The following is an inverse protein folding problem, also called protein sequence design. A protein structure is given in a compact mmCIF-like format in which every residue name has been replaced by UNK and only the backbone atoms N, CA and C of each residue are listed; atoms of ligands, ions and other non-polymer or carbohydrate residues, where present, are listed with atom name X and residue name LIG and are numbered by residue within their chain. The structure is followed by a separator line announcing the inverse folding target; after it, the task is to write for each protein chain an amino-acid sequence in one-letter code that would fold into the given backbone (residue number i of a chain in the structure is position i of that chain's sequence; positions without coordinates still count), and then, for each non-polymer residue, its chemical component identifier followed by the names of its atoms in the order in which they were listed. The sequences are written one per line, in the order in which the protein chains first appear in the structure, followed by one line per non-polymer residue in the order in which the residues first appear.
data_IF_785556331874
#
_entry.id   IF_785556331874
#
_cell.length_a   1.000
_cell.length_b   1.000
_cell.length_c   1.000
_cell.angle_alpha   90.00
_cell.angle_beta   90.00
_cell.angle_gamma   90.00
#
_symmetry.space_group_name_H-M   'P 1'
#
loop_
_entity.id
_entity.type
_entity.pdbx_description
1 polymer ?
#
# COMPACT_ATOMS: atom_id res chain seq x y z
N UNK A 1 -15.69 55.13 -33.76
CA UNK A 1 -15.82 53.41 -33.46
C UNK A 1 -15.45 52.88 -32.60
N UNK A 2 -16.27 52.18 -31.55
CA UNK A 2 -15.51 51.66 -29.92
C UNK A 2 -15.56 50.21 -30.13
N UNK A 3 -14.54 49.50 -30.45
CA UNK A 3 -14.74 47.78 -30.46
C UNK A 3 -14.86 47.31 -28.93
N UNK A 4 -15.89 47.24 -28.58
CA UNK A 4 -16.03 46.21 -27.10
C UNK A 4 -15.04 45.14 -26.94
N UNK A 5 -14.37 44.74 -25.96
CA UNK A 5 -13.59 43.49 -26.32
C UNK A 5 -14.59 42.79 -25.66
N UNK A 6 -15.02 41.35 -25.83
CA UNK A 6 -16.00 40.88 -25.45
C UNK A 6 -14.76 40.23 -23.53
N UNK A 7 -15.53 39.80 -23.17
CA UNK A 7 -15.01 38.91 -21.81
C UNK A 7 -15.21 37.62 -21.99
N UNK A 8 -14.27 36.55 -22.35
CA UNK A 8 -14.15 35.49 -22.40
C UNK A 8 -14.59 34.65 -20.91
N UNK A 9 -15.57 34.34 -21.01
CA UNK A 9 -16.46 33.11 -19.71
C UNK A 9 -14.70 32.10 -19.49
N UNK A 10 -14.31 32.12 -18.49
CA UNK A 10 -13.77 31.04 -18.08
C UNK A 10 -14.93 29.67 -17.86
N UNK A 11 -13.96 29.02 -18.14
CA UNK A 11 -15.03 27.75 -17.95
C UNK A 11 -14.63 26.76 -16.47
N UNK A 12 -15.88 27.41 -16.04
CA UNK A 12 -15.94 26.84 -14.45
C UNK A 12 -15.46 25.60 -14.14
N UNK A 13 -14.29 25.59 -12.66
CA UNK A 13 -13.86 24.34 -12.53
C UNK A 13 -14.83 23.28 -12.45
N UNK A 14 -15.00 22.12 -12.38
CA UNK A 14 -15.78 21.47 -11.92
C UNK A 14 -15.84 21.47 -10.49
N UNK A 15 -17.12 21.52 -9.38
CA UNK A 15 -16.90 21.53 -7.99
C UNK A 15 -16.98 19.77 -7.65
N UNK A 16 -15.80 19.17 -7.88
CA UNK A 16 -15.51 17.70 -6.96
C UNK A 16 -16.36 18.25 -5.28
N UNK A 17 -17.38 17.98 -5.11
CA UNK A 17 -17.96 18.05 -3.67
C UNK A 17 -17.40 16.54 -3.47
N UNK A 18 -17.03 17.47 -2.45
CA UNK A 18 -16.31 15.87 -1.33
C UNK A 18 -18.10 14.95 -1.43
N UNK A 19 -18.01 14.06 -2.00
CA UNK A 19 -19.03 12.97 -2.02
C UNK A 19 -19.20 11.89 -0.93
N UNK A 20 -20.07 12.69 0.22
CA UNK A 20 -20.63 12.25 1.06
C UNK A 20 -20.87 10.83 1.11
N UNK A 21 -20.45 10.13 1.49
CA UNK A 21 -20.57 8.55 1.22
C UNK A 21 -21.01 8.34 2.91
N UNK A 22 -21.52 7.57 3.17
CA UNK A 22 -22.78 6.65 4.21
C UNK A 22 -21.46 6.11 4.65
N UNK A 23 -20.83 5.58 5.95
CA UNK A 23 -20.78 4.64 6.63
C UNK A 23 -21.24 2.72 6.03
N UNK A 24 -20.49 2.35 5.01
CA UNK A 24 -20.91 2.12 4.08
C UNK A 24 -20.42 0.32 4.94
N UNK A 25 -21.13 -0.69 5.21
CA UNK A 25 -20.73 -1.80 6.61
C UNK A 25 -20.93 -2.98 5.63
N UNK A 26 -21.73 -3.58 4.62
CA UNK A 26 -21.67 -4.63 3.88
C UNK A 26 -20.61 -4.22 2.54
N UNK A 27 -19.84 -5.40 2.71
CA UNK A 27 -18.96 -5.47 1.53
C UNK A 27 -19.66 -5.74 0.37
N UNK A 28 -20.56 -5.99 -0.19
CA UNK A 28 -20.97 -6.00 -1.82
C UNK A 28 -21.69 -4.55 -1.40
N UNK A 29 -21.91 -3.41 -0.72
CA UNK A 29 -22.07 -2.54 -1.08
C UNK A 29 -20.43 -1.42 -1.25
N UNK A 30 -19.88 -1.99 -1.08
CA UNK A 30 -17.98 -1.21 -0.98
C UNK A 30 -17.64 -2.03 -2.32
N UNK A 31 -18.28 -2.97 -2.69
CA UNK A 31 -17.52 -3.15 -4.00
C UNK A 31 -18.38 -2.43 -4.96
N UNK A 32 -19.21 -2.47 -4.88
CA UNK A 32 -20.09 -2.06 -6.04
C UNK A 32 -20.00 -0.21 -5.95
N UNK A 33 -19.41 0.69 -4.84
CA UNK A 33 -19.12 1.89 -4.83
C UNK A 33 -17.68 1.80 -5.47
N UNK A 34 -17.10 0.78 -5.22
CA UNK A 34 -15.48 1.27 -5.83
C UNK A 34 -15.92 0.84 -7.31
N UNK A 35 -16.49 -0.15 -7.60
CA UNK A 35 -16.81 -0.52 -9.22
C UNK A 35 -17.69 0.78 -10.43
N UNK A 36 -18.70 1.11 -9.38
CA UNK A 36 -18.96 2.55 -9.85
C UNK A 36 -18.26 3.59 -10.30
N UNK A 37 -17.06 4.00 -9.22
CA UNK A 37 -16.06 5.08 -9.34
C UNK A 37 -14.93 4.18 -10.24
N UNK A 38 -13.75 3.50 -10.34
CA UNK A 38 -13.91 3.07 -11.80
C UNK A 38 -14.51 3.14 -12.96
N UNK A 39 -15.56 2.99 -13.11
CA UNK A 39 -16.65 2.94 -13.96
C UNK A 39 -16.61 4.42 -14.25
N UNK A 40 -16.69 5.35 -13.89
CA UNK A 40 -17.31 6.82 -14.34
C UNK A 40 -16.42 7.31 -13.64
N UNK A 41 -15.70 8.22 -12.47
CA UNK A 41 -14.66 8.96 -11.91
C UNK A 41 -13.72 8.67 -12.69
N UNK A 42 -13.01 7.61 -12.17
CA UNK A 42 -11.84 7.14 -12.66
C UNK A 42 -11.71 7.17 -14.45
N UNK A 43 -12.71 7.42 -15.15
CA UNK A 43 -12.30 7.16 -16.79
C UNK A 43 -13.02 9.24 -17.15
N UNK A 44 -12.77 10.14 -16.38
CA UNK A 44 -13.15 11.37 -16.40
C UNK A 44 -11.69 12.16 -16.50
N UNK A 45 -11.31 12.76 -18.11
CA UNK A 45 -9.97 13.07 -18.64
C UNK A 45 -9.73 13.74 -17.51
N UNK A 46 -10.71 14.87 -16.86
CA UNK A 46 -10.31 15.68 -15.89
C UNK A 46 -9.60 14.80 -13.87
N UNK A 47 -10.28 13.57 -13.92
CA UNK A 47 -10.24 12.93 -12.75
C UNK A 47 -8.61 12.96 -13.09
N UNK A 48 -8.25 12.12 -14.29
CA UNK A 48 -7.08 11.53 -14.79
C UNK A 48 -5.91 12.64 -15.00
N UNK A 49 -6.21 14.06 -15.09
CA UNK A 49 -5.22 15.18 -15.55
C UNK A 49 -5.04 15.42 -13.91
N UNK A 50 -6.24 15.17 -13.19
CA UNK A 50 -5.88 15.90 -11.54
C UNK A 50 -4.92 14.60 -11.08
N UNK A 51 -5.44 13.40 -11.18
CA UNK A 51 -4.91 12.21 -10.32
C UNK A 51 -3.37 11.80 -10.48
N UNK A 52 -2.88 12.24 -11.64
CA UNK A 52 -1.30 12.53 -12.01
C UNK A 52 -0.32 13.84 -11.92
N UNK A 53 -0.89 14.74 -11.45
CA UNK A 53 -0.24 15.82 -10.78
C UNK A 53 0.03 15.89 -9.10
N UNK A 54 -0.21 15.37 -8.75
CA UNK A 54 0.15 14.64 -7.10
C UNK A 54 -1.13 13.86 -6.68
N UNK A 55 -0.56 14.03 -5.26
CA UNK A 55 -1.45 13.03 -4.32
C UNK A 55 -2.26 13.70 -3.33
N UNK A 56 -3.94 13.27 -3.91
CA UNK A 56 -5.05 14.08 -3.40
C UNK A 56 -5.61 13.92 -2.12
N UNK A 57 -4.54 12.88 -1.46
CA UNK A 57 -4.92 12.51 0.14
C UNK A 57 -3.99 13.51 0.66
N UNK A 58 -3.75 13.79 2.15
CA UNK A 58 -3.43 14.85 3.27
C UNK A 58 -1.94 14.12 3.42
N UNK A 59 -1.22 15.19 3.35
CA UNK A 59 0.22 14.99 4.05
C UNK A 59 0.33 14.90 5.47
N UNK A 60 0.75 14.29 6.64
CA UNK A 60 0.51 14.07 7.37
C UNK A 60 1.13 15.99 8.13
N UNK A 61 2.92 16.04 7.51
CA UNK A 61 3.48 17.24 7.81
C UNK A 61 1.90 18.53 7.25
N UNK A 62 1.83 18.27 6.53
CA UNK A 62 1.02 19.67 6.28
C UNK A 62 -0.64 19.69 7.36
N UNK A 63 -0.52 18.81 8.27
CA UNK A 63 -1.90 18.95 9.46
C UNK A 63 -1.04 19.52 10.32
N UNK A 64 -1.95 20.56 10.64
CA UNK A 64 -1.54 20.95 12.34
C UNK A 64 -2.16 19.72 13.54
N UNK A 65 -1.26 19.90 14.45
CA UNK A 65 -1.31 18.93 15.27
C UNK A 65 -2.49 18.81 15.97
N UNK A 66 -3.24 20.29 16.05
CA UNK A 66 -4.38 19.94 17.05
C UNK A 66 -5.79 19.61 16.04
N UNK A 67 -5.42 18.84 14.59
CA UNK A 67 -6.22 18.65 13.88
C UNK A 67 -5.99 16.95 14.15
N UNK A 68 -4.87 16.55 15.11
CA UNK A 68 -4.41 14.85 15.09
C UNK A 68 -5.56 13.89 15.53
N UNK A 69 -6.46 14.28 16.96
CA UNK A 69 -7.33 13.86 17.38
C UNK A 69 -8.55 13.42 16.78
N UNK A 70 -8.93 13.90 15.62
CA UNK A 70 -9.79 13.68 15.02
C UNK A 70 -9.88 12.38 14.22
N UNK A 71 -9.06 12.16 13.90
CA UNK A 71 -8.82 10.51 12.97
C UNK A 71 -8.62 9.99 14.19
N UNK A 72 -9.06 9.23 15.10
CA UNK A 72 -9.49 8.72 16.07
C UNK A 72 -10.62 7.81 15.58
N UNK A 73 -11.87 8.82 15.34
CA UNK A 73 -12.69 8.37 14.62
C UNK A 73 -12.64 7.36 13.53
N UNK A 74 -11.52 7.54 13.00
CA UNK A 74 -11.65 6.20 11.72
C UNK A 74 -10.37 5.16 12.17
N UNK A 75 -10.31 4.70 13.47
CA UNK A 75 -9.55 3.89 13.97
C UNK A 75 -10.44 2.47 13.49
N UNK A 76 -9.91 1.15 12.69
CA UNK A 76 -10.71 -0.06 12.98
C UNK A 76 -10.64 -0.56 14.29
N UNK A 77 -11.78 -0.74 15.15
CA UNK A 77 -11.90 -1.52 16.33
C UNK A 77 -10.22 -0.83 17.63
N UNK A 78 -10.07 0.19 16.92
CA UNK A 78 -8.67 0.53 17.98
C UNK A 78 -7.54 0.09 16.78
N UNK A 79 -7.50 -0.06 15.79
CA UNK A 79 -6.32 -0.79 15.06
C UNK A 79 -6.31 0.98 13.83
N UNK A 80 -4.88 0.91 13.37
CA UNK A 80 -4.25 1.90 12.64
C UNK A 80 -3.52 1.36 11.61
N UNK A 81 -3.92 1.27 10.37
CA UNK A 81 -2.98 0.60 9.31
C UNK A 81 -1.87 1.65 8.92
N UNK A 82 -0.66 1.08 8.59
CA UNK A 82 0.73 1.49 8.35
C UNK A 82 1.10 1.27 7.08
N UNK A 83 0.89 1.59 5.54
CA UNK A 83 1.44 0.35 4.28
C UNK A 83 2.49 1.68 3.79
N UNK A 84 3.28 0.77 3.97
CA UNK A 84 4.99 1.78 3.25
C UNK A 84 5.61 1.05 2.14
N UNK A 85 5.33 1.64 0.54
CA UNK A 85 5.93 1.90 -0.19
C UNK A 85 4.83 1.02 -1.01
N UNK A 86 3.63 1.22 -1.00
CA UNK A 86 2.25 0.50 -1.73
C UNK A 86 2.91 0.39 -3.24
N UNK A 87 2.33 -0.87 -3.67
CA UNK A 87 2.45 -1.34 -4.90
C UNK A 87 4.35 -1.53 -5.33
N UNK A 88 4.92 -1.79 -4.69
CA UNK A 88 6.72 -1.43 -4.86
C UNK A 88 6.94 -2.31 -5.97
N UNK A 89 6.80 -3.38 -6.52
CA UNK A 89 7.18 -4.15 -7.26
C UNK A 89 6.48 -4.08 -8.61
N UNK A 90 5.09 -3.66 -8.87
CA UNK A 90 5.00 -2.40 -10.52
C UNK A 90 5.50 -1.17 -10.69
N UNK A 91 6.14 -0.55 -9.42
CA UNK A 91 6.14 0.95 -10.14
C UNK A 91 7.74 0.91 -9.66
N UNK A 92 8.82 -0.11 -9.28
CA UNK A 92 10.06 0.48 -8.86
C UNK A 92 10.80 -0.66 -8.90
N UNK A 93 10.35 -1.99 -8.74
CA UNK A 93 11.32 -3.32 -9.49
C UNK A 93 11.69 -2.95 -11.11
N UNK A 94 11.48 -2.21 -11.62
CA UNK A 94 11.71 -1.98 -13.49
C UNK A 94 11.43 -3.18 -14.15
N UNK A 95 10.07 -3.68 -14.44
CA UNK A 95 8.75 -4.25 -15.00
C UNK A 95 8.61 -3.51 -15.46
N UNK A 96 8.62 -3.09 -16.97
CA UNK A 96 8.35 -2.68 -17.94
C UNK A 96 6.76 -3.09 -18.29
N UNK A 97 5.63 -3.21 -17.57
CA UNK A 97 4.40 -3.90 -18.64
C UNK A 97 4.08 -3.25 -19.74
N UNK A 98 3.42 -3.50 -20.84
CA UNK A 98 4.11 -3.08 -22.06
C UNK A 98 2.50 -2.55 -22.07
N UNK A 99 2.60 -1.79 -21.30
CA UNK A 99 1.01 -1.11 -21.61
C UNK A 99 1.03 0.81 -21.59
N UNK A 100 1.06 1.29 -22.85
CA UNK A 100 0.96 2.79 -22.61
C UNK A 100 -0.54 2.72 -22.59
N UNK A 101 -1.47 2.16 -22.46
CA UNK A 101 -2.50 2.93 -21.97
C UNK A 101 -3.28 2.35 -20.95
N UNK A 102 -3.17 2.37 -19.21
CA UNK A 102 -3.82 1.75 -18.33
C UNK A 102 -3.47 2.42 -16.60
N UNK A 103 -3.76 1.75 -15.64
CA UNK A 103 -3.69 1.81 -14.76
C UNK A 103 -2.58 0.04 -14.51
N UNK A 104 -0.63 0.67 -14.37
CA UNK A 104 0.50 -0.51 -14.30
C UNK A 104 -0.14 -1.81 -13.46
N UNK A 105 -0.95 -1.51 -12.05
CA UNK A 105 -1.55 -2.50 -11.36
C UNK A 105 -2.74 -3.70 -12.28
N UNK A 106 -3.66 -2.88 -12.58
CA UNK A 106 -4.39 -3.54 -13.11
C UNK A 106 -4.15 -4.19 -14.42
N UNK A 107 -2.99 -3.31 -15.35
CA UNK A 107 -2.51 -3.81 -16.28
C UNK A 107 -1.96 -5.52 -15.50
N UNK A 108 -1.04 -5.10 -14.60
CA UNK A 108 -0.71 -6.42 -14.27
C UNK A 108 -1.79 -7.76 -13.76
N UNK A 109 -2.36 -7.27 -13.21
CA UNK A 109 -3.62 -8.14 -12.75
C UNK A 109 -4.45 -8.44 -13.73
N UNK A 110 -4.20 -8.08 -15.17
CA UNK A 110 -5.37 -9.21 -16.06
C UNK A 110 -4.68 -10.15 -17.20
N UNK A 111 -2.65 -10.18 -16.85
CA UNK A 111 -2.06 -10.53 -17.80
C UNK A 111 -2.35 -12.49 -17.03
N UNK A 112 -1.65 -13.41 -18.16
CA UNK A 112 -1.94 -14.56 -17.54
C UNK A 112 -0.61 -15.12 -16.98
N UNK A 113 -0.87 -15.41 -15.36
CA UNK A 113 0.55 -16.14 -15.10
C UNK A 113 1.13 -17.26 -15.89
N UNK A 114 2.24 -16.83 -16.26
CA UNK A 114 2.84 -18.03 -16.64
C UNK A 114 3.63 -19.07 -15.53
N UNK A 115 3.94 -18.19 -14.54
CA UNK A 115 4.71 -18.55 -13.57
C UNK A 115 4.33 -18.80 -11.92
N UNK A 116 4.31 -20.00 -11.35
CA UNK A 116 4.16 -19.90 -9.96
C UNK A 116 4.31 -18.16 -8.85
N UNK A 117 6.06 -18.11 -9.49
CA UNK A 117 6.32 -16.38 -8.59
C UNK A 117 5.63 -15.43 -9.16
N UNK A 118 5.50 -15.70 -10.72
CA UNK A 118 4.07 -14.54 -11.45
C UNK A 118 3.35 -14.35 -10.41
N UNK A 119 2.11 -15.89 -10.42
CA UNK A 119 1.12 -15.56 -9.65
C UNK A 119 1.19 -15.50 -8.07
N UNK A 120 2.27 -15.47 -7.45
CA UNK A 120 2.55 -15.04 -5.83
C UNK A 120 2.44 -13.88 -5.63
N UNK A 121 3.23 -13.32 -7.31
CA UNK A 121 3.64 -11.75 -6.44
C UNK A 121 2.05 -11.05 -7.16
N UNK A 122 1.42 -11.37 -8.38
CA UNK A 122 0.11 -10.57 -8.73
C UNK A 122 -0.68 -11.02 -7.19
N UNK A 123 -0.90 -11.95 -6.63
CA UNK A 123 -1.72 -12.06 -5.54
C UNK A 123 -1.50 -11.19 -4.60
N UNK A 124 -0.06 -10.89 -4.47
CA UNK A 124 0.05 -10.40 -3.41
C UNK A 124 -0.49 -8.50 -3.90
N UNK A 125 0.03 -8.15 -4.53
CA UNK A 125 -0.26 -6.59 -5.30
C UNK A 125 -1.82 -6.89 -5.69
N UNK A 126 -2.66 -7.92 -5.78
CA UNK A 126 -4.27 -8.09 -5.52
C UNK A 126 -4.40 -7.85 -4.22
N UNK A 127 -4.30 -8.20 -3.42
CA UNK A 127 -4.48 -8.28 -2.07
C UNK A 127 -4.03 -7.09 -1.41
N UNK A 128 -2.82 -6.41 -1.67
CA UNK A 128 -2.96 -4.97 -1.38
C UNK A 128 -3.41 -4.06 -1.75
N UNK A 129 -3.97 -3.75 -3.28
CA UNK A 129 -4.86 -3.42 -3.72
C UNK A 129 -6.07 -3.12 -3.19
N UNK A 130 -6.80 -4.55 -3.07
CA UNK A 130 -8.22 -4.57 -2.57
C UNK A 130 -8.82 -4.39 -1.18
N UNK A 131 -7.13 -4.54 -0.31
CA UNK A 131 -7.26 -3.89 1.14
C UNK A 131 -7.37 -2.39 1.18
N UNK A 132 -6.74 -1.31 0.82
CA UNK A 132 -6.44 0.09 0.19
C UNK A 132 -7.77 0.07 -0.26
N UNK A 133 -8.51 -0.57 -1.36
CA UNK A 133 -9.64 -0.30 -1.75
C UNK A 133 -10.87 0.03 -0.77
N UNK A 134 -10.66 -1.14 -0.47
CA UNK A 134 -11.89 -1.57 0.77
C UNK A 134 -11.80 -0.81 1.75
N UNK A 135 -10.46 -0.39 2.57
CA UNK A 135 -10.05 -0.01 4.10
C UNK A 135 -10.13 1.85 3.92
N UNK A 136 -10.18 2.07 2.66
CA UNK A 136 -9.92 3.67 2.41
C UNK A 136 -11.66 3.84 2.30
N UNK A 137 -12.72 3.05 1.27
CA UNK A 137 -13.72 3.09 1.00
C UNK A 137 -14.80 2.86 2.41
N UNK A 138 -14.49 1.94 3.35
CA UNK A 138 -14.94 1.95 4.67
C UNK A 138 -14.31 3.01 5.93
N UNK A 139 -13.72 3.80 5.32
CA UNK A 139 -13.25 5.03 6.11
C UNK A 139 -12.38 4.57 7.38
N UNK A 140 -11.74 3.81 7.44
CA UNK A 140 -10.34 3.25 7.96
C UNK A 140 -9.33 4.40 7.79
N UNK A 141 -8.33 4.20 9.17
CA UNK A 141 -7.65 4.94 9.30
C UNK A 141 -6.23 4.08 8.68
N UNK A 142 -5.58 4.77 7.47
CA UNK A 142 -4.42 4.46 7.08
C UNK A 142 -3.60 5.55 6.69
N UNK A 143 -2.00 4.85 7.23
CA UNK A 143 -0.96 6.08 7.11
C UNK A 143 -0.38 5.15 5.46
N UNK A 144 0.36 5.87 4.55
CA UNK A 144 1.05 5.13 3.47
C UNK A 144 2.51 5.91 3.82
N UNK A 145 3.19 5.24 3.75
CA UNK A 145 4.94 5.69 3.18
C UNK A 145 4.98 5.66 2.08
N UNK A 146 5.29 7.02 1.47
CA UNK A 146 5.39 6.96 0.25
C UNK A 146 7.11 6.66 -0.12
N UNK A 147 7.13 6.00 -1.58
CA UNK A 147 8.87 6.72 -1.50
C UNK A 147 9.18 8.04 -1.83
N UNK A 148 10.03 8.22 -1.05
CA UNK A 148 11.03 9.77 -1.09
C UNK A 148 11.84 9.77 -2.41
N UNK A 149 11.14 11.20 -3.32
CA UNK A 149 11.90 11.21 -4.58
C UNK A 149 11.98 9.96 -5.33
N UNK A 150 10.88 9.70 -5.50
CA UNK A 150 10.50 8.39 -6.79
C UNK A 150 10.63 8.86 -7.42
N UNK A 151 10.31 9.87 -7.89
CA UNK A 151 9.99 10.40 -9.61
C UNK A 151 11.80 10.47 -9.64
N UNK A 152 12.44 10.70 -9.15
CA UNK A 152 13.67 10.74 -9.47
C UNK A 152 14.30 9.29 -9.45
N UNK A 153 14.03 8.47 -8.62
CA UNK A 153 14.68 7.02 -8.69
C UNK A 153 14.93 6.48 -9.71
N UNK A 154 16.08 6.20 -10.25
CA UNK A 154 16.99 4.98 -11.27
C UNK A 154 15.84 3.38 -11.36
N UNK A 155 14.67 3.15 -10.11
CA UNK A 155 13.83 2.32 -10.37
C UNK A 155 12.29 2.49 -10.82
N UNK A 156 12.31 3.90 -10.66
CA UNK A 156 10.85 4.15 -11.24
C UNK A 156 10.58 4.21 -12.33
N UNK A 157 9.90 2.98 -13.21
CA UNK A 157 9.29 2.95 -14.34
C UNK A 157 8.69 4.02 -15.04
N UNK A 158 8.18 4.80 -14.95
CA UNK A 158 7.32 6.12 -15.22
C UNK A 158 7.85 6.99 -16.05
N UNK A 159 9.23 7.54 -15.10
CA UNK A 159 9.28 8.65 -15.47
C UNK A 159 9.33 9.63 -16.54
N UNK A 160 9.05 9.25 -17.83
CA UNK A 160 8.93 9.92 -19.06
C UNK A 160 7.24 10.25 -19.05
N UNK A 161 6.13 9.91 -18.49
CA UNK A 161 4.86 9.74 -18.47
C UNK A 161 4.23 10.69 -17.48
N UNK A 162 2.85 10.64 -17.26
CA UNK A 162 2.35 11.25 -16.64
C UNK A 162 2.31 10.17 -15.24
N UNK A 163 2.48 10.80 -14.23
CA UNK A 163 2.60 10.25 -12.92
C UNK A 163 1.63 8.80 -12.46
N UNK A 164 1.75 7.77 -12.76
CA UNK A 164 1.34 6.66 -12.86
C UNK A 164 1.33 6.02 -11.32
N UNK A 165 2.30 6.50 -11.03
CA UNK A 165 2.20 6.29 -9.18
C UNK A 165 1.31 6.99 -8.48
N UNK A 166 1.25 8.40 -8.33
CA UNK A 166 0.21 9.33 -8.01
C UNK A 166 -1.27 8.70 -8.74
N UNK A 167 -1.02 8.85 -9.63
CA UNK A 167 -2.08 8.30 -10.30
C UNK A 167 -2.94 6.88 -9.31
N UNK A 168 -2.25 5.92 -9.40
CA UNK A 168 -2.95 4.63 -8.75
C UNK A 168 -2.96 4.80 -6.78
N UNK A 169 -2.32 6.15 -6.28
CA UNK A 169 -2.51 6.03 -5.42
C UNK A 169 -3.81 6.52 -5.18
N UNK A 170 -4.21 7.53 -5.97
CA UNK A 170 -5.29 8.53 -5.82
C UNK A 170 -6.60 7.44 -6.36
N UNK A 171 -6.29 6.40 -6.99
CA UNK A 171 -7.27 5.23 -7.06
C UNK A 171 -7.63 4.65 -5.90
N UNK A 172 -6.68 4.01 -5.23
CA UNK A 172 -7.20 3.06 -4.13
C UNK A 172 -7.38 3.69 -3.13
N UNK A 173 -6.53 4.96 -2.82
CA UNK A 173 -7.47 5.46 -1.51
C UNK A 173 -8.83 6.76 -1.53
N UNK A 174 -9.28 6.58 -3.41
CA UNK A 174 -10.39 7.22 -3.31
C UNK A 174 -10.63 8.55 -2.64
N UNK A 175 -9.13 9.75 -2.48
CA UNK A 175 -8.70 10.75 -1.70
C UNK A 175 -9.78 10.85 -0.63
N UNK A 176 -9.27 9.70 0.24
CA UNK A 176 -10.54 9.32 1.61
C UNK A 176 -10.01 10.23 2.66
N UNK A 177 -10.59 10.65 3.23
CA UNK A 177 -10.21 11.73 4.61
C UNK A 177 -9.22 11.12 5.60
N UNK A 178 -9.56 9.40 5.49
CA UNK A 178 -9.45 8.59 6.16
C UNK A 178 -7.89 8.33 5.81
N UNK A 179 -7.30 8.69 4.67
CA UNK A 179 -5.85 7.93 3.96
C UNK A 179 -5.06 9.61 4.84
N UNK A 180 -3.85 9.07 5.24
CA UNK A 180 -2.87 10.09 5.15
C UNK A 180 -1.09 9.59 4.51
N UNK A 181 -0.34 10.23 3.91
CA UNK A 181 0.82 9.85 4.47
C UNK A 181 1.81 10.69 4.25
N UNK A 182 3.14 10.12 4.73
CA UNK A 182 4.41 10.68 4.65
C UNK A 182 5.74 10.32 3.70
N UNK A 183 6.47 10.78 3.18
CA UNK A 183 7.50 10.19 2.59
C UNK A 183 8.45 8.99 3.73
N UNK A 184 8.79 8.15 2.78
CA UNK A 184 10.30 8.16 3.00
C UNK A 184 11.42 8.62 2.93
N UNK A 185 12.29 8.64 3.65
CA UNK A 185 13.60 9.39 3.23
C UNK A 185 14.24 9.05 1.70
N UNK A 186 14.41 7.78 1.67
CA UNK A 186 14.77 7.05 0.39
C UNK A 186 13.73 6.43 -0.23
N UNK A 187 13.81 5.96 -1.46
CA UNK A 187 12.71 5.43 -2.49
C UNK A 187 12.44 4.01 -2.24
N UNK A 188 13.41 3.40 -1.69
CA UNK A 188 13.25 1.66 -1.67
C UNK A 188 13.92 1.21 -0.21
N UNK A 189 13.78 2.27 1.08
CA UNK A 189 13.98 1.71 2.46
C UNK A 189 12.82 2.76 3.14
N UNK A 190 12.25 2.11 3.95
CA UNK A 190 10.61 2.63 4.52
C UNK A 190 11.32 3.91 5.87
N UNK A 191 12.83 4.12 5.89
CA UNK A 191 12.86 4.99 6.93
C UNK A 191 12.37 6.70 6.74
N UNK A 192 11.54 7.16 7.75
CA UNK A 192 11.39 8.57 7.84
C UNK A 192 12.82 9.32 7.97
N UNK A 193 12.53 10.73 7.59
CA UNK A 193 13.45 11.34 8.26
C UNK A 193 12.90 11.94 9.60
N UNK A 194 13.97 13.05 10.16
CA UNK A 194 13.59 13.01 11.41
C UNK A 194 12.35 13.48 11.80
N UNK A 195 11.89 14.77 11.02
CA UNK A 195 10.75 15.31 11.50
C UNK A 195 9.56 14.41 10.83
N UNK A 196 9.55 14.05 9.87
CA UNK A 196 8.75 13.18 9.26
C UNK A 196 7.69 11.97 10.52
N UNK A 197 9.36 11.43 11.70
CA UNK A 197 9.11 10.96 12.34
C UNK A 197 8.86 11.15 14.04
N UNK A 198 8.99 12.52 14.04
CA UNK A 198 8.29 13.54 14.86
C UNK A 198 7.30 13.45 14.85
N UNK A 199 6.78 13.78 13.65
CA UNK A 199 4.90 14.12 13.45
C UNK A 199 3.99 12.62 13.48
N UNK A 200 5.32 11.93 13.08
CA UNK A 200 4.23 10.30 13.22
C UNK A 200 3.42 10.12 14.87
N UNK A 201 4.96 10.53 15.81
CA UNK A 201 5.05 10.24 16.70
C UNK A 201 3.73 10.54 17.56
N UNK A 202 4.12 12.03 17.02
CA UNK A 202 3.08 13.21 17.77
C UNK A 202 1.43 11.98 17.72
N UNK A 203 1.45 12.30 16.19
CA UNK A 203 0.37 11.68 15.49
C UNK A 203 -0.52 10.72 16.45
N UNK A 204 0.50 8.96 16.00
CA UNK A 204 0.03 8.49 17.28
C UNK A 204 0.24 8.40 18.24
N UNK A 205 0.50 9.38 19.17
CA UNK A 205 0.32 9.51 20.99
C UNK A 205 -1.57 10.50 20.67
N UNK A 206 -1.52 11.16 20.13
CA UNK A 206 -2.91 12.00 19.62
C UNK A 206 -4.14 10.84 19.47
N UNK A 207 -3.89 10.26 18.18
CA UNK A 207 -4.74 9.30 17.80
C UNK A 207 -4.92 7.74 18.92
N UNK A 208 -3.77 7.19 19.63
CA UNK A 208 -3.41 6.10 20.49
C UNK A 208 -4.21 5.23 20.08
N UNK A 209 -3.98 4.44 19.23
CA UNK A 209 -4.23 3.35 18.43
C UNK A 209 -3.76 2.04 19.28
N UNK A 210 -4.83 1.11 19.20
CA UNK A 210 -4.45 0.02 20.64
C UNK A 210 -3.75 -1.27 19.35
N UNK A 211 -3.88 -0.81 18.51
CA UNK A 211 -2.84 -2.04 17.61
C UNK A 211 -2.22 -1.15 16.41
N UNK A 212 -1.06 -1.44 15.61
CA UNK A 212 -0.48 -0.94 14.64
C UNK A 212 -0.28 -1.53 13.51
N UNK A 213 -0.65 -1.99 12.52
CA UNK A 213 -0.28 -3.45 11.89
C UNK A 213 0.52 -2.39 10.48
N UNK A 214 1.55 -3.35 9.56
CA UNK A 214 2.44 -2.60 8.85
C UNK A 214 2.35 -3.49 7.97
N UNK A 215 2.05 -2.79 6.40
CA UNK A 215 2.26 -3.69 5.21
C UNK A 215 3.08 -2.99 4.36
N UNK A 216 2.89 -3.22 3.08
CA UNK A 216 3.19 -2.53 1.51
C UNK A 216 3.90 -3.65 1.03
N UNK A 217 5.62 -3.19 0.28
CA UNK A 217 5.99 -3.75 -0.31
C UNK A 217 7.50 -4.82 0.37
N UNK A 218 8.33 -5.22 0.02
CA UNK A 218 9.05 -5.53 0.52
C UNK A 218 9.25 -6.05 1.84
N UNK A 219 8.92 -6.91 2.81
CA UNK A 219 9.36 -7.58 4.14
C UNK A 219 10.98 -8.18 4.22
N UNK A 220 11.86 -7.39 4.89
CA UNK A 220 13.34 -7.63 5.07
C UNK A 220 14.12 -6.38 3.70
N UNK A 221 13.36 -5.65 3.16
CA UNK A 221 14.02 -4.65 3.01
C UNK A 221 12.89 -2.74 3.10
N UNK A 222 11.97 -2.76 2.50
CA UNK A 222 11.23 -1.76 2.63
C UNK A 222 10.39 -1.48 3.58
N UNK A 223 10.19 -2.57 4.45
CA UNK A 223 9.35 -2.94 5.92
C UNK A 223 10.44 -2.58 7.06
N UNK A 224 11.53 -3.07 6.97
CA UNK A 224 12.27 -3.61 7.75
C UNK A 224 12.66 -2.06 8.72
N UNK A 225 13.17 -1.13 7.85
CA UNK A 225 13.60 -0.01 8.72
C UNK A 225 12.79 0.94 9.55
N UNK A 226 11.17 0.79 8.77
CA UNK A 226 10.51 1.71 9.33
C UNK A 226 9.44 0.44 10.63
N UNK A 227 9.61 -0.62 10.25
CA UNK A 227 9.33 -1.57 11.42
C UNK A 227 10.31 -1.14 12.64
N UNK A 228 11.61 -1.42 12.67
CA UNK A 228 12.44 -1.33 13.46
C UNK A 228 12.56 0.43 14.33
N UNK A 229 12.33 1.03 13.30
CA UNK A 229 12.38 2.50 14.20
C UNK A 229 10.82 2.89 14.73
N UNK A 230 9.89 2.13 14.53
CA UNK A 230 8.52 2.65 15.46
C UNK A 230 8.55 1.27 16.47
N UNK A 231 8.97 0.06 16.48
CA UNK A 231 8.90 -0.54 17.19
C UNK A 231 9.74 0.14 19.32
N UNK A 232 11.22 0.50 18.23
CA UNK A 232 11.88 0.94 19.65
C UNK A 232 11.18 2.56 19.93
N UNK A 233 10.15 3.30 19.43
CA UNK A 233 9.74 4.02 19.89
C UNK A 233 8.21 3.67 20.57
N UNK A 234 7.29 3.05 19.82
CA UNK A 234 6.05 2.94 20.27
C UNK A 234 5.88 1.53 21.28
N UNK A 235 7.03 0.84 21.33
CA UNK A 235 6.59 -0.76 22.03
C UNK A 235 6.17 -1.97 20.99
N UNK A 236 6.95 -3.09 21.05
CA UNK A 236 7.13 -4.55 20.15
C UNK A 236 5.51 -4.63 20.05
N UNK A 237 5.01 -4.64 21.51
CA UNK A 237 3.68 -5.16 21.29
C UNK A 237 2.54 -4.78 20.98
N UNK A 238 2.50 -3.58 20.26
CA UNK A 238 1.68 -2.52 19.92
C UNK A 238 1.94 -2.86 18.29
N UNK A 239 3.17 -3.42 17.84
CA UNK A 239 3.29 -3.16 16.26
C UNK A 239 3.74 -4.90 15.67
N UNK A 240 2.99 -5.12 14.48
CA UNK A 240 2.70 -6.21 14.19
C UNK A 240 2.86 -6.19 12.64
N UNK A 241 3.48 -6.72 11.39
CA UNK A 241 3.31 -7.01 10.61
C UNK A 241 2.55 -7.66 9.72
N UNK A 242 1.92 -7.34 8.85
CA UNK A 242 0.39 -7.83 8.61
C UNK A 242 0.90 -8.69 6.65
N UNK A 243 1.33 -9.47 7.39
CA UNK A 243 1.81 -10.72 5.87
C UNK A 243 0.61 -10.72 5.02
N UNK A 244 -0.56 -10.42 4.92
CA UNK A 244 -1.85 -10.38 4.19
C UNK A 244 -1.80 -9.61 3.47
N UNK A 245 -1.38 -8.31 3.46
CA UNK A 245 -0.59 -7.47 2.37
C UNK A 245 0.78 -6.95 2.20
N UNK A 246 1.53 -7.67 2.80
CA UNK A 246 3.45 -7.19 2.68
C UNK A 246 3.48 -8.22 1.02
N UNK A 247 4.62 -7.34 0.26
CA UNK A 247 4.88 -8.41 -0.68
C UNK A 247 6.35 -8.83 -0.13
N UNK A 248 6.60 -9.97 -0.65
CA UNK A 248 8.31 -10.37 -0.81
C UNK A 248 9.02 -9.75 -2.38
N UNK A 249 10.44 -9.60 -2.17
CA UNK A 249 10.95 -9.82 -3.15
C UNK A 249 11.06 -10.84 -3.87
N UNK A 250 11.21 -10.53 -5.61
CA UNK A 250 11.06 -11.76 -6.40
C UNK A 250 12.32 -12.48 -5.78
N UNK A 251 13.73 -11.79 -5.62
CA UNK A 251 15.20 -12.38 -5.18
C UNK A 251 14.49 -13.43 -4.12
N UNK A 252 13.71 -13.12 -3.18
CA UNK A 252 13.71 -14.12 -1.63
C UNK A 252 12.89 -15.12 -2.06
N UNK A 253 11.81 -15.10 -3.28
CA UNK A 253 11.24 -16.16 -3.75
C UNK A 253 12.39 -17.41 -4.17
N UNK A 254 13.65 -17.37 -4.17
CA UNK A 254 14.27 -17.89 -4.81
C UNK A 254 14.51 -19.37 -3.75
N UNK A 255 13.78 -20.60 -3.78
CA UNK A 255 14.20 -21.61 -2.83
C UNK A 255 12.76 -21.58 -2.06
N UNK A 256 11.68 -20.86 -2.16
CA UNK A 256 10.31 -21.35 -1.20
C UNK A 256 9.86 -22.06 -1.87
N UNK A 257 8.93 -23.22 -1.44
CA UNK A 257 8.05 -23.74 -2.32
C UNK A 257 6.98 -22.99 -2.16
N UNK A 258 6.55 -22.69 -3.20
CA UNK A 258 5.02 -21.43 -3.18
C UNK A 258 4.16 -22.23 -3.40
N UNK A 259 3.90 -23.43 -3.51
CA UNK A 259 2.55 -24.55 -3.10
C UNK A 259 1.87 -24.04 -1.21
N UNK A 260 3.26 -23.80 -0.66
CA UNK A 260 2.93 -23.76 0.51
C UNK A 260 2.11 -22.09 0.62
N UNK A 261 2.25 -21.32 -0.02
CA UNK A 261 2.15 -20.01 -0.43
C UNK A 261 1.00 -19.69 -0.96
N UNK A 262 0.48 -20.71 -1.99
CA UNK A 262 -0.88 -20.22 -3.08
C UNK A 262 -1.14 -21.86 -2.65
N UNK A 263 -2.85 -21.38 -2.13
CA UNK A 263 -3.62 -22.79 -1.77
C UNK A 263 -4.89 -21.84 -3.22
N UNK A 264 -4.99 -22.65 -3.65
CA UNK A 264 -6.08 -23.00 -5.58
C UNK A 264 -5.42 -22.01 -5.89
N UNK A 265 -4.38 -21.58 -6.22
CA UNK A 265 -4.07 -20.68 -6.57
C UNK A 265 -3.78 -19.43 -6.58
N UNK A 266 -4.85 -18.84 -4.98
CA UNK A 266 -4.46 -17.62 -4.32
C UNK A 266 -3.77 -17.62 -2.84
N UNK A 267 -3.54 -16.68 -2.22
CA UNK A 267 -2.59 -16.32 -1.19
C UNK A 267 -3.27 -17.46 -0.35
N UNK A 268 -2.04 -18.46 0.38
CA UNK A 268 -2.62 -19.01 1.83
C UNK A 268 -1.96 -17.91 2.69
N UNK A 269 -3.01 -17.41 3.33
CA UNK A 269 -2.96 -16.31 4.33
C UNK A 269 -2.49 -16.87 5.54
N UNK A 270 -2.80 -18.00 5.86
CA UNK A 270 -2.06 -18.65 7.49
C UNK A 270 -0.76 -18.76 7.23
N UNK A 271 -0.63 -19.74 6.41
CA UNK A 271 1.17 -19.56 5.94
C UNK A 271 2.26 -17.85 5.52
N UNK A 272 1.20 -17.18 5.50
CA UNK A 272 1.97 -15.89 4.98
C UNK A 272 1.97 -15.02 6.79
N UNK A 273 0.95 -15.66 7.75
CA UNK A 273 1.17 -15.26 9.36
C UNK A 273 2.07 -15.83 9.58
N UNK A 274 1.96 -17.29 9.72
CA UNK A 274 3.20 -17.64 9.65
C UNK A 274 4.36 -17.75 10.04
N UNK A 275 4.97 -17.40 8.40
CA UNK A 275 5.84 -16.73 8.24
C UNK A 275 6.48 -15.46 8.77
N UNK A 276 5.73 -14.15 9.15
CA UNK A 276 5.75 -12.69 9.47
C UNK A 276 5.91 -13.40 10.89
N UNK A 277 5.13 -13.82 11.65
CA UNK A 277 5.48 -14.22 13.20
C UNK A 277 6.33 -15.06 13.65
N UNK A 278 6.73 -16.00 12.99
CA UNK A 278 7.83 -16.69 13.39
C UNK A 278 8.91 -16.13 13.26
N UNK A 279 9.33 -14.66 12.43
CA UNK A 279 10.14 -13.61 12.66
C UNK A 279 10.13 -12.42 14.02
N UNK A 280 10.58 -13.56 14.94
CA UNK A 280 10.92 -12.30 15.91
C UNK A 280 12.41 -11.54 15.02
N UNK A 281 11.93 -10.18 14.54
CA UNK A 281 12.67 -9.78 13.30
C UNK A 281 14.58 -9.28 14.42
N UNK A 282 15.05 -10.42 14.84
CA UNK A 282 16.13 -10.16 14.96
C UNK A 282 17.27 -10.68 14.13
N UNK A 283 17.05 -9.52 12.96
CA UNK A 283 18.95 -9.21 12.94
C UNK A 283 19.43 -9.87 11.35
N UNK A 284 18.60 -11.42 11.46
CA UNK A 284 19.18 -11.97 10.52
C UNK A 284 18.63 -12.40 9.17
N UNK A 285 19.76 -12.34 8.14
CA UNK A 285 19.27 -12.05 6.97
C UNK A 285 18.28 -13.16 6.12
N UNK A 286 17.94 -12.85 4.61
CA UNK A 286 16.20 -13.67 4.63
C UNK A 286 16.87 -14.73 4.21
N UNK A 287 18.31 -14.81 4.20
CA UNK A 287 18.97 -16.47 3.25
C UNK A 287 18.74 -17.31 4.95
N UNK A 288 18.35 -16.61 5.84
CA UNK A 288 19.07 -17.85 7.15
C UNK A 288 17.35 -17.96 7.68
N UNK A 289 16.15 -17.09 7.10
CA UNK A 289 14.99 -17.35 7.85
C UNK A 289 14.39 -18.97 6.41
N UNK A 290 15.06 -18.48 5.05
CA UNK A 290 15.09 -19.90 4.35
C UNK A 290 15.68 -20.97 4.72
N UNK A 291 16.26 -20.82 5.10
CA UNK A 291 16.79 -22.45 5.69
C UNK A 291 16.35 -22.42 7.22
N UNK A 292 15.41 -21.43 7.91
CA UNK A 292 14.85 -22.43 9.07
C UNK A 292 13.43 -22.45 8.29
N UNK A 293 13.02 -22.19 8.08
CA UNK A 293 11.60 -22.41 7.11
C UNK A 293 11.16 -23.47 6.61
N UNK A 294 12.83 -23.88 5.37
CA UNK A 294 12.60 -25.06 5.35
C UNK A 294 13.02 -26.34 6.08
N UNK A 295 13.19 -25.90 7.13
CA UNK A 295 13.99 -27.05 8.07
C UNK A 295 12.41 -27.34 9.24
N UNK A 296 11.63 -26.00 9.70
CA UNK A 296 10.38 -25.98 10.33
C UNK A 296 9.51 -26.89 9.18
N UNK A 297 9.18 -26.73 7.86
CA UNK A 297 8.46 -27.50 6.99
C UNK A 297 9.11 -29.33 6.98
N UNK A 298 10.24 -29.57 7.10
CA UNK A 298 11.17 -30.49 7.03
C UNK A 298 10.20 -31.10 8.08
N UNK A 299 10.74 -30.91 9.67
CA UNK A 299 10.27 -31.36 10.98
C UNK A 299 9.05 -31.67 10.90
N UNK A 300 7.78 -30.85 10.33
CA UNK A 300 6.49 -30.86 10.43
C UNK A 300 6.20 -32.16 9.76
N UNK A 301 6.30 -32.30 8.43
CA UNK A 301 6.27 -33.29 7.13
C UNK A 301 6.66 -34.78 7.91
N UNK A 302 7.96 -34.62 8.47
CA UNK A 302 8.63 -35.90 9.61
C UNK A 302 7.80 -36.22 10.77
N UNK A 303 7.00 -35.28 10.97
CA UNK A 303 6.06 -35.38 12.19
C UNK A 303 4.33 -35.68 11.71
N UNK A 304 4.19 -35.93 10.74
CA UNK A 304 2.94 -35.91 10.23
C UNK A 304 2.59 -37.68 8.95
N UNK A 305 3.75 -38.28 9.25
CA UNK A 305 3.81 -39.13 8.57
C UNK A 305 4.22 -39.40 6.91
N UNK A 306 3.84 -38.10 6.15
CA UNK A 306 3.89 -37.74 4.75
C UNK A 306 4.59 -37.82 3.92
N UNK A 307 5.24 -39.53 3.81
CA UNK A 307 6.57 -39.79 3.13
C UNK A 307 6.03 -39.18 1.52
N UNK A 308 6.70 -37.43 0.72
CA UNK A 308 6.90 -37.29 -0.14
C UNK A 308 7.06 -38.35 -1.41
#
# INVERSE_FOLDING_TARGET
MSLSLGACATPGSPKMGLYYTPRVENLEQILAAIEARKNTLEKHPAWLSLATQGFLIKNLLDLPESEYSKYQRYLDGGTLYIVVHPAYYVFFENHEPNTTVGDPVEALLKQVALTKDDQFLREQERALRDFLEITSTRKRLILLILPGDYKDFSGYTYRNAPDAYARYINSVTNSSESVLYLYSEQPFRGALSYESQQSLLHFLEAVSPKAIRIGGGYVGRCIEDFYRNLTTSVGEDKVTIAGEISAFSPEDLNGLDLNDFLKGGTLNISALKQVVTSKNIRGNSFKEFLRNYKNYIKKNKDASGQKG
#
